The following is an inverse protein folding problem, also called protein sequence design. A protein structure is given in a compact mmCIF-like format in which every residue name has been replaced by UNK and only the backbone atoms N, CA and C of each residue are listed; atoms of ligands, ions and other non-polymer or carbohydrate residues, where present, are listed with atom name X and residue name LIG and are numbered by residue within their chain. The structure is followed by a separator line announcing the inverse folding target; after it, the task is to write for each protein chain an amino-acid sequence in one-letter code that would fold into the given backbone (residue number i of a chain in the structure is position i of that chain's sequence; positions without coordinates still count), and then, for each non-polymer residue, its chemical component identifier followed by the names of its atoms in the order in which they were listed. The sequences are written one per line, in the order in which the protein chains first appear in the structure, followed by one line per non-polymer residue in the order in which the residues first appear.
data_IF_822072776948
#
_entry.id   IF_822072776948
#
_cell.length_a   1.000
_cell.length_b   1.000
_cell.length_c   1.000
_cell.angle_alpha   90.00
_cell.angle_beta   90.00
_cell.angle_gamma   90.00
#
_symmetry.space_group_name_H-M   'P 1'
#
loop_
_entity.id
_entity.type
_entity.pdbx_description
1 polymer ?
#
# COMPACT_ATOMS: atom_id res chain seq x y z
N UNK A 1 24.49 21.66 43.41
CA UNK A 1 23.08 20.49 43.08
C UNK A 1 22.38 21.10 42.61
N UNK A 2 22.44 21.52 41.41
CA UNK A 2 21.24 21.82 40.71
C UNK A 2 20.08 21.18 40.04
N UNK A 3 19.02 21.01 40.56
CA UNK A 3 17.93 20.11 40.70
C UNK A 3 17.40 20.72 38.80
N UNK A 4 17.13 19.46 38.28
CA UNK A 4 16.78 19.54 37.23
C UNK A 4 15.07 19.50 37.18
N UNK A 5 15.01 21.17 36.97
CA UNK A 5 13.08 20.82 36.52
C UNK A 5 12.30 20.44 35.34
N UNK A 6 11.80 18.82 36.20
CA UNK A 6 11.31 17.98 34.82
C UNK A 6 10.52 18.92 34.07
N UNK A 7 10.13 19.25 32.76
CA UNK A 7 9.47 20.25 32.00
C UNK A 7 8.02 19.69 32.56
N UNK A 8 7.34 19.86 33.27
CA UNK A 8 5.63 19.05 32.57
C UNK A 8 5.40 19.03 31.42
N UNK A 9 5.27 17.96 31.00
CA UNK A 9 5.05 16.95 29.73
C UNK A 9 3.82 17.43 29.54
N UNK A 10 3.08 18.93 28.69
CA UNK A 10 2.13 18.84 28.72
C UNK A 10 1.40 17.19 27.86
N UNK A 11 0.00 16.98 28.34
CA UNK A 11 -0.83 16.21 27.52
C UNK A 11 -0.67 15.75 26.63
N UNK A 12 -0.35 14.72 25.58
CA UNK A 12 -0.64 14.56 24.40
C UNK A 12 -2.14 14.88 23.76
N UNK A 13 -2.33 15.53 23.39
CA UNK A 13 -3.60 16.52 22.81
C UNK A 13 -3.84 14.43 21.79
N UNK A 14 -5.49 13.88 22.14
CA UNK A 14 -5.84 13.11 21.58
C UNK A 14 -7.15 13.47 20.79
N UNK A 15 -7.35 12.77 19.50
CA UNK A 15 -8.95 12.57 18.97
C UNK A 15 -9.42 11.60 19.05
N UNK A 16 -10.84 11.39 18.90
CA UNK A 16 -11.62 10.07 18.09
C UNK A 16 -10.77 9.25 17.27
N UNK A 17 -10.73 8.34 17.21
CA UNK A 17 -10.16 7.40 16.40
C UNK A 17 -11.00 7.37 15.20
N UNK A 18 -12.34 7.18 15.14
CA UNK A 18 -13.82 7.15 14.42
C UNK A 18 -13.37 8.49 13.48
N UNK A 19 -13.30 9.41 14.01
CA UNK A 19 -13.02 10.60 13.16
C UNK A 19 -12.21 10.71 12.55
N UNK A 20 -10.99 10.12 13.13
CA UNK A 20 -9.50 10.72 12.46
C UNK A 20 -9.83 9.70 11.50
N UNK A 21 -10.17 8.27 11.25
CA UNK A 21 -10.26 7.43 10.30
C UNK A 21 -10.97 8.16 9.24
N UNK A 22 -12.30 8.43 9.81
CA UNK A 22 -13.47 8.87 8.30
C UNK A 22 -12.31 10.21 7.65
N UNK A 23 -11.71 10.81 8.38
CA UNK A 23 -11.09 12.14 7.86
C UNK A 23 -9.79 11.77 7.25
N UNK A 24 -9.10 10.62 7.25
CA UNK A 24 -7.65 10.10 6.64
C UNK A 24 -8.67 8.98 4.89
N UNK A 25 -10.15 8.71 5.01
CA UNK A 25 -10.10 7.88 4.35
C UNK A 25 -11.00 9.00 3.61
N UNK A 26 -11.70 10.64 3.65
CA UNK A 26 -11.55 10.97 3.27
C UNK A 26 -10.68 11.95 2.23
N UNK A 27 -9.76 11.98 2.75
CA UNK A 27 -8.31 12.75 2.44
C UNK A 27 -7.72 11.74 1.13
N UNK A 28 -8.02 10.40 0.92
CA UNK A 28 -7.77 9.47 0.05
C UNK A 28 -8.50 9.46 -0.49
N UNK A 29 -9.90 9.38 -0.78
CA UNK A 29 -10.79 9.85 -1.62
C UNK A 29 -10.62 11.45 -2.70
N UNK A 30 -10.04 11.76 -1.94
CA UNK A 30 -9.70 13.56 -2.81
C UNK A 30 -8.84 13.31 -3.61
N UNK A 31 -7.72 12.54 -3.17
CA UNK A 31 -6.30 12.51 -3.43
C UNK A 31 -6.14 11.42 -4.28
N UNK A 32 -7.29 10.96 -4.97
CA UNK A 32 -7.33 9.67 -5.62
C UNK A 32 -6.44 8.28 -5.04
N UNK A 33 -5.97 8.33 -3.88
CA UNK A 33 -4.89 7.71 -3.66
C UNK A 33 -4.31 8.10 -2.47
N UNK A 34 -3.22 7.35 -2.09
CA UNK A 34 -2.23 8.35 -0.74
C UNK A 34 -0.88 8.58 -1.44
N UNK A 35 -0.98 10.03 -1.44
CA UNK A 35 0.02 10.74 -1.55
C UNK A 35 0.77 10.99 0.13
N UNK A 36 1.87 10.97 -0.45
CA UNK A 36 3.33 10.69 0.89
C UNK A 36 3.69 11.96 1.18
N UNK A 37 3.94 12.61 0.06
CA UNK A 37 4.62 13.95 0.38
C UNK A 37 4.01 15.56 -0.18
N UNK A 38 4.02 16.19 -0.21
CA UNK A 38 3.01 17.78 -0.71
C UNK A 38 3.75 18.21 -1.76
N UNK A 39 3.14 18.20 -2.67
CA UNK A 39 3.61 18.72 -4.25
C UNK A 39 3.30 20.45 -4.26
N UNK A 40 4.62 20.86 -4.30
CA UNK A 40 4.58 22.24 -4.49
C UNK A 40 4.40 22.40 -6.07
N UNK A 41 3.66 23.63 -6.67
CA UNK A 41 3.60 23.96 -7.94
C UNK A 41 4.56 25.02 -7.79
N UNK A 42 4.52 25.57 -9.03
CA UNK A 42 4.45 27.41 -9.45
C UNK A 42 3.58 28.19 -8.50
N UNK A 43 3.76 29.62 -8.71
CA UNK A 43 2.64 30.51 -8.01
C UNK A 43 1.70 30.02 -8.59
N UNK A 44 1.19 29.96 -9.70
CA UNK A 44 -0.09 29.96 -10.53
C UNK A 44 -0.83 28.25 -10.14
N UNK A 45 -0.32 27.22 -9.60
CA UNK A 45 -0.88 26.15 -9.31
C UNK A 45 -0.86 26.38 -7.59
N UNK A 46 -2.30 25.39 -7.18
CA UNK A 46 -2.13 25.25 -6.20
C UNK A 46 -1.38 24.21 -5.79
N UNK A 47 -0.87 24.47 -4.26
CA UNK A 47 -0.10 23.40 -3.82
C UNK A 47 -1.05 21.93 -3.33
N UNK A 48 -0.83 20.80 -3.52
CA UNK A 48 -1.73 19.52 -3.14
C UNK A 48 -0.83 18.87 -1.91
N UNK A 49 -1.42 19.40 -1.04
CA UNK A 49 -0.88 18.41 0.54
C UNK A 49 -0.98 17.04 0.59
N UNK A 50 -0.43 16.36 1.33
CA UNK A 50 -0.28 15.46 1.63
C UNK A 50 -1.29 14.90 2.24
N UNK A 51 -1.74 13.38 2.22
CA UNK A 51 -2.58 13.01 2.68
C UNK A 51 -2.92 13.17 4.50
N UNK A 52 -1.52 13.23 5.06
CA UNK A 52 -0.87 12.89 6.44
C UNK A 52 -1.26 14.73 6.61
N UNK A 53 -0.58 15.45 6.00
CA UNK A 53 -1.08 17.33 6.24
C UNK A 53 -2.25 17.12 6.38
N UNK A 54 -3.35 17.15 5.29
CA UNK A 54 -4.64 17.13 5.19
C UNK A 54 -5.21 16.07 6.44
N UNK A 55 -5.17 15.59 6.97
CA UNK A 55 -6.17 14.65 8.66
C UNK A 55 -4.56 16.00 9.41
N UNK A 56 -3.96 16.37 9.39
CA UNK A 56 -3.19 16.93 10.62
C UNK A 56 -3.90 18.40 10.63
N UNK A 57 -4.18 18.91 9.41
CA UNK A 57 -5.11 20.40 9.61
C UNK A 57 -6.63 20.25 10.32
N UNK A 58 -7.13 19.34 9.88
CA UNK A 58 -8.38 19.16 9.93
C UNK A 58 -8.32 18.99 11.27
N UNK A 59 -7.38 18.73 12.28
CA UNK A 59 -7.44 18.37 13.64
C UNK A 59 -6.82 19.57 13.94
N UNK A 60 -6.34 20.72 13.40
CA UNK A 60 -5.77 22.16 13.83
C UNK A 60 -4.29 21.89 14.41
N UNK A 61 -3.39 20.78 14.18
CA UNK A 61 -2.80 20.41 14.52
C UNK A 61 -1.12 20.79 13.79
N UNK A 62 -1.87 21.84 12.55
CA UNK A 62 -0.72 22.38 11.86
C UNK A 62 -1.88 23.58 11.47
N UNK A 63 -1.23 24.90 11.05
CA UNK A 63 -1.66 25.90 10.74
C UNK A 63 -1.58 25.99 8.94
N UNK A 64 -2.08 25.99 8.44
CA UNK A 64 -2.20 26.07 7.07
C UNK A 64 -1.94 27.71 6.22
N UNK A 65 -1.20 27.48 5.83
CA UNK A 65 -0.25 29.06 5.24
C UNK A 65 -0.92 29.33 3.57
N UNK A 66 -1.15 28.30 2.80
CA UNK A 66 -2.44 28.25 2.06
C UNK A 66 -3.00 27.35 1.77
N UNK A 67 -4.03 27.54 1.32
CA UNK A 67 -5.28 26.99 1.14
C UNK A 67 -5.39 25.95 0.00
N UNK A 68 -5.00 24.87 0.06
CA UNK A 68 -5.41 24.11 -1.35
C UNK A 68 -6.96 24.26 -1.36
N UNK A 69 -7.01 24.12 -2.96
CA UNK A 69 -8.91 24.03 -3.08
C UNK A 69 -9.68 23.14 -2.80
N UNK A 70 -9.18 21.80 -2.71
CA UNK A 70 -9.51 20.46 -2.19
C UNK A 70 -9.76 20.52 -0.65
N UNK A 71 -8.91 21.31 -0.17
CA UNK A 71 -8.80 21.70 1.23
C UNK A 71 -10.24 21.96 1.94
N UNK A 72 -11.00 23.18 1.46
CA UNK A 72 -12.48 23.49 1.67
C UNK A 72 -13.78 22.85 1.56
N UNK A 73 -13.46 21.83 1.09
CA UNK A 73 -14.43 20.51 0.57
C UNK A 73 -13.84 19.15 1.61
N UNK A 74 -12.86 19.46 2.00
CA UNK A 74 -12.83 18.04 3.13
C UNK A 74 -13.23 18.23 4.36
N UNK A 75 -14.23 17.20 3.83
CA UNK A 75 -15.33 17.05 5.12
C UNK A 75 -15.32 15.32 4.69
N UNK A 76 -15.30 14.24 5.88
CA UNK A 76 -15.62 13.10 5.83
C UNK A 76 -17.43 12.37 5.46
N UNK A 77 -17.84 11.76 4.76
CA UNK A 77 -18.79 11.80 4.02
C UNK A 77 -19.66 10.05 5.03
N UNK A 78 -20.69 9.99 4.91
CA UNK A 78 -21.08 8.73 5.09
C UNK A 78 -20.17 7.61 4.94
N UNK A 79 -20.36 8.06 3.44
CA UNK A 79 -19.32 6.44 2.90
C UNK A 79 -18.10 6.22 3.39
N UNK A 80 -17.17 7.82 3.44
CA UNK A 80 -16.33 7.72 4.79
C UNK A 80 -16.29 7.00 6.18
N UNK A 81 -17.23 7.09 6.98
CA UNK A 81 -17.72 6.28 7.95
C UNK A 81 -17.85 4.95 7.45
N UNK A 82 -18.47 4.50 6.71
CA UNK A 82 -18.76 3.41 6.53
C UNK A 82 -17.25 2.62 6.02
N UNK A 83 -16.29 3.06 5.27
CA UNK A 83 -15.03 2.83 5.02
C UNK A 83 -14.26 2.58 6.11
N UNK A 84 -14.76 3.12 7.10
CA UNK A 84 -13.97 2.97 8.45
C UNK A 84 -14.33 1.77 8.88
N UNK A 85 -15.76 1.59 9.03
CA UNK A 85 -16.29 0.40 10.07
C UNK A 85 -15.54 -0.72 9.14
N UNK A 86 -15.75 -1.24 7.44
CA UNK A 86 -15.39 -1.97 6.38
C UNK A 86 -13.75 -2.54 6.73
N UNK A 87 -12.84 -1.22 6.96
CA UNK A 87 -11.40 -1.06 7.50
C UNK A 87 -11.29 -1.60 9.13
N UNK A 88 -12.08 -1.31 9.99
CA UNK A 88 -11.87 -2.25 11.06
C UNK A 88 -12.42 -3.47 11.41
N UNK A 89 -13.29 -3.98 10.80
CA UNK A 89 -13.96 -5.72 10.24
C UNK A 89 -12.69 -6.41 9.64
N UNK A 90 -12.24 -5.84 8.86
CA UNK A 90 -11.13 -6.46 7.73
C UNK A 90 -9.81 -6.51 8.97
N UNK A 91 -9.24 -5.64 9.67
CA UNK A 91 -8.18 -5.64 10.63
C UNK A 91 -8.33 -6.23 11.87
N UNK A 92 -9.55 -6.51 12.18
CA UNK A 92 -10.18 -7.39 13.57
C UNK A 92 -9.66 -8.74 12.94
N UNK A 93 -9.75 -9.20 11.78
CA UNK A 93 -9.53 -10.74 10.97
C UNK A 93 -8.06 -10.83 12.05
N UNK A 94 -6.51 -10.42 11.92
CA UNK A 94 -5.92 -10.47 12.66
C UNK A 94 -5.46 -10.65 14.10
N UNK A 95 -6.30 -9.92 14.51
CA UNK A 95 -6.55 -10.10 16.30
C UNK A 95 -6.80 -11.75 16.58
N UNK A 96 -7.86 -12.26 15.21
CA UNK A 96 -8.68 -14.03 15.78
C UNK A 96 -7.53 -14.75 14.97
N UNK A 97 -6.56 -14.61 13.95
CA UNK A 97 -5.45 -15.25 13.39
C UNK A 97 -4.25 -15.52 14.88
N UNK A 98 -4.05 -14.20 15.89
CA UNK A 98 -3.10 -14.96 16.72
C UNK A 98 -1.72 -13.32 16.22
N UNK A 99 -1.64 -12.49 17.08
CA UNK A 99 -0.49 -11.74 16.71
C UNK A 99 1.03 -11.91 16.69
N UNK A 100 0.96 -13.21 16.88
CA UNK A 100 2.51 -13.34 17.19
C UNK A 100 3.33 -13.34 15.87
N UNK A 101 2.12 -13.49 14.66
CA UNK A 101 3.45 -13.65 13.56
C UNK A 101 3.15 -12.65 12.57
N UNK A 102 2.37 -11.39 13.02
CA UNK A 102 2.59 -9.98 12.44
C UNK A 102 4.05 -9.43 12.85
N UNK A 103 4.72 -8.83 11.73
CA UNK A 103 5.67 -7.23 12.09
C UNK A 103 4.80 -6.60 12.56
N UNK A 104 5.99 -5.65 13.23
CA UNK A 104 5.74 -4.27 13.97
C UNK A 104 4.57 -3.46 13.62
N UNK A 105 5.09 -3.24 11.72
CA UNK A 105 4.39 -2.11 11.20
C UNK A 105 2.86 -2.86 11.16
N UNK A 106 2.65 -4.00 11.12
CA UNK A 106 1.02 -4.31 11.12
C UNK A 106 0.65 -4.63 12.19
N UNK A 107 1.62 -4.59 13.63
CA UNK A 107 0.63 -4.17 14.77
C UNK A 107 0.31 -3.28 15.18
N UNK A 108 1.23 -2.31 14.64
CA UNK A 108 1.19 -0.50 14.56
C UNK A 108 -0.20 -0.30 14.01
N UNK A 109 -0.73 -0.93 13.08
CA UNK A 109 -1.50 -0.39 12.39
C UNK A 109 -2.92 -0.58 12.97
N UNK A 110 -3.03 -1.85 13.72
CA UNK A 110 -4.07 -2.80 13.78
C UNK A 110 -4.44 -1.83 15.27
N UNK A 111 -3.31 -1.49 16.13
CA UNK A 111 -3.46 -0.51 17.34
C UNK A 111 -3.93 0.65 16.91
N UNK A 112 -3.36 1.43 15.80
CA UNK A 112 -4.44 2.78 15.39
C UNK A 112 -5.81 2.70 15.18
N UNK A 113 -6.32 1.20 14.99
CA UNK A 113 -7.33 0.96 14.10
C UNK A 113 -8.75 0.93 15.50
N UNK A 114 -7.77 0.39 16.38
CA UNK A 114 -8.75 -0.27 17.16
C UNK A 114 -8.98 0.15 18.68
N UNK A 115 -7.99 1.38 19.09
CA UNK A 115 -8.19 2.20 19.87
C UNK A 115 -9.56 3.10 20.02
N UNK A 116 -9.78 3.96 20.77
CA UNK A 116 -11.29 4.62 21.02
C UNK A 116 -10.53 6.36 20.67
N UNK A 117 -9.35 6.62 20.80
CA UNK A 117 -8.53 7.45 20.52
C UNK A 117 -7.24 7.53 20.28
N UNK A 118 -6.51 8.59 19.33
CA UNK A 118 -5.23 8.16 18.66
C UNK A 118 -4.42 9.50 19.26
N UNK A 119 -3.50 9.19 19.43
CA UNK A 119 -2.36 11.06 19.70
C UNK A 119 -2.38 11.31 17.97
N UNK A 120 -2.51 12.89 18.67
CA UNK A 120 -2.62 13.64 17.34
C UNK A 120 -1.09 13.18 16.55
N UNK A 121 0.23 12.97 17.56
CA UNK A 121 1.29 12.62 16.74
C UNK A 121 1.41 11.29 15.94
N UNK A 122 0.23 10.63 16.03
CA UNK A 122 0.06 9.38 15.24
C UNK A 122 -0.79 9.17 13.88
N UNK A 123 -1.27 10.62 13.92
CA UNK A 123 -2.62 11.07 12.82
C UNK A 123 -1.46 10.73 11.63
N UNK A 124 0.04 10.96 11.11
CA UNK A 124 0.32 11.16 9.89
C UNK A 124 0.42 8.55 9.65
N UNK A 125 0.45 8.01 10.56
CA UNK A 125 0.14 6.72 10.78
C UNK A 125 -1.42 6.34 10.03
N UNK A 126 -2.32 7.09 10.64
CA UNK A 126 -3.74 7.03 10.28
C UNK A 126 -3.91 7.31 9.27
N UNK A 127 -3.27 8.25 8.85
CA UNK A 127 -3.57 9.11 7.05
C UNK A 127 -3.07 7.80 6.46
N UNK A 128 -2.39 6.92 6.29
CA UNK A 128 -1.71 5.64 5.80
C UNK A 128 -2.85 4.78 5.62
N UNK A 129 -3.63 4.38 6.68
CA UNK A 129 -4.84 3.45 7.35
C UNK A 129 -5.24 2.96 5.63
N UNK A 130 -6.33 3.48 5.14
CA UNK A 130 -6.92 3.50 3.76
C UNK A 130 -5.80 2.81 2.53
N UNK A 131 -4.97 3.17 2.34
CA UNK A 131 -3.90 2.47 1.63
C UNK A 131 -3.54 1.50 1.92
N UNK A 132 -2.95 1.16 3.11
CA UNK A 132 -2.37 0.32 3.62
C UNK A 132 -3.58 -1.50 3.89
N UNK A 133 -5.09 -0.80 4.62
CA UNK A 133 -6.12 -1.46 4.08
C UNK A 133 -5.81 -2.05 2.50
N UNK A 134 -6.20 -1.30 1.81
CA UNK A 134 -6.33 -1.43 0.57
C UNK A 134 -5.36 -2.64 -0.59
N UNK A 135 -4.11 -2.37 -0.12
CA UNK A 135 -2.75 -2.88 -0.41
C UNK A 135 -2.74 -4.47 0.26
N UNK A 136 -3.20 -4.56 1.50
CA UNK A 136 -3.10 -5.72 2.36
C UNK A 136 -4.31 -6.67 1.90
N UNK A 137 -5.63 -5.81 1.16
CA UNK A 137 -6.55 -6.95 0.70
C UNK A 137 -6.04 -7.41 -0.63
N UNK A 138 -5.69 -6.67 -1.68
CA UNK A 138 -4.88 -6.86 -2.61
C UNK A 138 -3.87 -8.07 -2.93
N UNK A 139 -3.05 -7.97 -1.49
CA UNK A 139 -2.05 -9.22 -0.98
C UNK A 139 -2.68 -10.27 -0.82
N UNK A 140 -3.35 -10.52 -0.01
CA UNK A 140 -4.31 -11.61 0.43
C UNK A 140 -5.05 -12.25 -0.81
N UNK A 141 -6.05 -11.24 -1.50
CA UNK A 141 -6.62 -11.96 -2.90
C UNK A 141 -5.85 -12.29 -3.45
N UNK A 142 -4.19 -11.96 -3.86
CA UNK A 142 -3.36 -12.11 -4.96
C UNK A 142 -2.63 -13.36 -4.11
N UNK A 143 -2.47 -14.10 -2.91
CA UNK A 143 -2.03 -14.91 -2.70
C UNK A 143 -3.11 -16.10 -2.36
N UNK A 144 -4.35 -15.64 -2.01
CA UNK A 144 -5.19 -16.86 -2.20
C UNK A 144 -5.48 -17.42 -3.60
N UNK A 145 -5.56 -16.38 -4.87
CA UNK A 145 -5.11 -16.74 -6.43
C UNK A 145 -4.52 -17.82 -6.55
N UNK A 146 -3.24 -17.19 -6.10
CA UNK A 146 -2.04 -17.93 -6.77
C UNK A 146 -2.02 -19.34 -6.20
N UNK A 147 -2.35 -19.67 -4.94
CA UNK A 147 -2.25 -20.87 -4.11
C UNK A 147 -3.76 -21.73 -4.21
N UNK A 148 -4.40 -21.28 -4.70
CA UNK A 148 -5.76 -21.90 -5.89
C UNK A 148 -5.54 -22.58 -6.88
N UNK A 149 -5.49 -21.46 -7.67
CA UNK A 149 -4.91 -21.43 -9.59
C UNK A 149 -3.33 -22.36 -9.87
N UNK A 150 -2.37 -21.25 -9.11
CA UNK A 150 -1.21 -21.90 -9.64
C UNK A 150 -0.18 -22.56 -8.95
N UNK A 151 -0.75 -23.19 -7.38
CA UNK A 151 0.06 -24.37 -6.56
C UNK A 151 0.40 -25.16 -6.86
N UNK A 152 0.45 -25.75 -8.31
CA UNK A 152 1.05 -26.46 -9.09
C UNK A 152 2.14 -26.07 -9.94
N UNK A 153 2.18 -24.86 -9.80
CA UNK A 153 3.40 -23.94 -10.17
C UNK A 153 4.86 -24.96 -10.60
N UNK A 154 5.03 -24.95 -11.86
CA UNK A 154 6.63 -25.56 -12.13
C UNK A 154 7.62 -24.43 -12.48
N UNK A 155 8.79 -24.95 -12.73
CA UNK A 155 10.07 -24.15 -12.87
C UNK A 155 10.12 -24.23 -14.27
N UNK A 156 10.05 -23.10 -15.24
CA UNK A 156 10.11 -23.10 -16.75
C UNK A 156 11.81 -22.50 -17.13
N UNK A 157 12.37 -23.78 -17.48
CA UNK A 157 13.53 -24.04 -18.37
C UNK A 157 14.69 -24.12 -17.00
N UNK A 158 15.90 -23.60 -17.72
CA UNK A 158 16.92 -23.75 -17.02
C UNK A 158 17.46 -22.37 -16.90
N UNK A 159 18.74 -22.09 -15.70
CA UNK A 159 19.22 -20.37 -16.31
C UNK A 159 19.72 -20.55 -17.64
N UNK A 160 19.47 -19.38 -18.01
CA UNK A 160 20.24 -18.88 -19.40
C UNK A 160 19.00 -19.28 -20.54
N UNK A 161 18.41 -20.56 -20.05
CA UNK A 161 16.91 -20.59 -21.14
C UNK A 161 16.66 -19.35 -22.05
N UNK A 162 15.90 -19.71 -23.42
CA UNK A 162 14.95 -18.57 -23.57
C UNK A 162 13.70 -19.26 -23.19
N UNK A 163 12.64 -18.36 -22.81
CA UNK A 163 11.37 -18.35 -22.48
C UNK A 163 10.71 -17.58 -23.43
N UNK A 164 9.55 -17.31 -24.05
CA UNK A 164 8.32 -17.21 -25.09
C UNK A 164 7.08 -17.58 -24.71
N UNK A 165 6.30 -16.73 -24.89
CA UNK A 165 4.68 -17.30 -24.74
C UNK A 165 3.54 -16.01 -24.30
N UNK A 166 2.71 -16.18 -23.75
CA UNK A 166 1.78 -15.25 -23.18
C UNK A 166 1.57 -15.26 -21.42
N UNK A 167 1.55 -14.55 -21.22
CA UNK A 167 1.50 -14.07 -20.05
C UNK A 167 0.25 -13.42 -19.21
N UNK A 168 -0.14 -13.42 -18.34
CA UNK A 168 -0.79 -12.70 -17.46
C UNK A 168 -0.60 -12.15 -16.51
N UNK A 169 -0.77 -11.02 -16.51
CA UNK A 169 0.32 -10.23 -15.13
C UNK A 169 -0.90 -9.82 -14.07
N UNK A 170 -0.66 -10.61 -12.88
CA UNK A 170 -1.21 -10.54 -11.65
C UNK A 170 -1.13 -10.00 -10.66
N UNK A 171 0.40 -9.18 -10.39
CA UNK A 171 0.47 -8.00 -9.75
C UNK A 171 1.17 -7.09 -10.39
N UNK A 172 1.31 -5.85 -9.88
CA UNK A 172 2.61 -5.25 -9.98
C UNK A 172 3.07 -4.16 -9.09
N UNK A 173 4.37 -3.63 -8.58
CA UNK A 173 4.89 -2.69 -7.73
C UNK A 173 5.57 -2.13 -8.36
N UNK A 174 5.67 -0.86 -8.13
CA UNK A 174 6.59 0.15 -8.70
C UNK A 174 7.80 0.37 -7.22
N UNK A 175 9.17 0.14 -7.78
CA UNK A 175 9.95 0.50 -7.40
C UNK A 175 11.17 1.70 -7.33
N UNK A 176 10.45 2.89 -6.06
CA UNK A 176 11.44 3.71 -6.51
C UNK A 176 12.99 3.69 -6.56
N UNK A 177 13.60 2.55 -5.96
CA UNK A 177 14.91 2.65 -5.73
C UNK A 177 15.65 2.11 -7.34
N UNK A 178 14.61 1.48 -7.85
CA UNK A 178 15.41 0.68 -9.41
C UNK A 178 14.44 1.23 -10.69
N UNK A 179 13.55 2.19 -10.14
CA UNK A 179 12.53 3.07 -11.15
C UNK A 179 12.04 2.34 -12.12
N UNK A 180 11.41 1.43 -11.51
CA UNK A 180 10.89 0.21 -12.18
C UNK A 180 9.90 -0.84 -11.85
N UNK A 181 8.76 -1.85 -12.47
CA UNK A 181 8.25 -2.48 -11.88
C UNK A 181 8.51 -3.68 -11.53
N UNK A 182 8.24 -3.87 -10.78
CA UNK A 182 7.94 -5.66 -10.57
C UNK A 182 7.00 -6.10 -10.40
N UNK A 183 6.86 -7.06 -11.45
CA UNK A 183 5.87 -7.83 -11.45
C UNK A 183 5.97 -9.42 -11.43
N UNK A 184 4.57 -9.80 -11.04
CA UNK A 184 4.05 -10.90 -10.71
C UNK A 184 2.87 -11.58 -12.00
N UNK A 185 3.50 -12.67 -12.87
CA UNK A 185 2.56 -13.08 -13.47
C UNK A 185 2.86 -14.59 -14.03
N UNK A 186 1.64 -15.29 -14.75
CA UNK A 186 1.90 -16.29 -15.19
C UNK A 186 1.81 -16.66 -16.57
N UNK A 187 2.83 -17.64 -17.09
CA UNK A 187 2.67 -18.29 -18.09
C UNK A 187 3.06 -19.20 -18.50
N UNK A 188 1.86 -19.86 -19.43
CA UNK A 188 1.99 -21.32 -19.63
C UNK A 188 1.00 -22.11 -18.10
N UNK A 189 0.55 -21.45 -17.29
CA UNK A 189 0.35 -21.94 -15.90
C UNK A 189 1.25 -21.76 -14.64
N UNK A 190 2.11 -21.43 -15.04
CA UNK A 190 4.00 -21.41 -14.02
C UNK A 190 3.92 -19.41 -13.64
N UNK A 191 4.40 -19.97 -12.26
CA UNK A 191 4.46 -18.22 -11.76
C UNK A 191 5.78 -17.95 -12.57
N UNK A 192 5.77 -16.87 -12.92
CA UNK A 192 7.15 -15.87 -13.46
C UNK A 192 7.41 -14.81 -12.50
N UNK A 193 7.99 -14.27 -12.25
CA UNK A 193 8.27 -12.32 -12.01
C UNK A 193 9.59 -12.12 -12.91
N UNK A 194 9.77 -10.76 -13.17
CA UNK A 194 10.52 -9.75 -13.64
C UNK A 194 10.26 -8.55 -13.18
N UNK A 195 11.35 -7.53 -13.81
CA UNK A 195 11.38 -6.04 -13.66
C UNK A 195 11.08 -5.47 -14.90
N UNK A 196 10.41 -4.47 -15.44
CA UNK A 196 10.36 -3.69 -16.72
C UNK A 196 9.85 -2.52 -16.04
N UNK A 197 10.51 -1.38 -17.23
CA UNK A 197 10.48 0.30 -16.69
C UNK A 197 9.19 0.68 -17.69
N UNK A 198 8.41 0.09 -17.83
CA UNK A 198 6.90 0.13 -18.57
C UNK A 198 5.89 -0.23 -17.35
N UNK A 199 4.23 0.28 -16.89
CA UNK A 199 3.22 0.10 -16.35
C UNK A 199 2.78 -1.01 -17.55
N UNK A 200 2.38 -1.86 -16.72
CA UNK A 200 1.62 -2.56 -17.39
C UNK A 200 0.14 -3.40 -16.61
N UNK A 201 -0.97 -2.59 -16.89
CA UNK A 201 -2.29 -2.86 -15.88
C UNK A 201 -2.13 -4.52 -15.32
N UNK A 202 -2.45 -4.33 -14.30
CA UNK A 202 -2.87 -5.93 -13.56
C UNK A 202 -4.35 -6.69 -14.73
N UNK A 203 -4.37 -7.89 -14.42
CA UNK A 203 -5.05 -8.79 -15.48
C UNK A 203 -4.57 -8.73 -16.80
N UNK A 204 -3.55 -7.39 -17.36
CA UNK A 204 -3.15 -7.50 -18.69
C UNK A 204 -2.69 -8.98 -19.10
N UNK A 205 -2.77 -9.02 -20.32
CA UNK A 205 -2.23 -9.79 -21.34
C UNK A 205 -0.54 -9.39 -22.04
N UNK A 206 0.08 -10.18 -22.17
CA UNK A 206 1.21 -10.15 -22.83
C UNK A 206 2.23 -10.88 -23.59
N UNK A 207 2.34 -10.47 -24.88
CA UNK A 207 3.54 -11.54 -25.30
C UNK A 207 5.02 -11.49 -24.45
N UNK A 208 5.69 -12.35 -24.19
CA UNK A 208 6.76 -12.22 -23.65
C UNK A 208 8.07 -12.99 -24.25
N UNK A 209 8.69 -12.51 -24.69
CA UNK A 209 10.55 -13.07 -24.62
C UNK A 209 11.25 -12.85 -23.61
N UNK A 210 11.76 -13.72 -22.83
CA UNK A 210 12.79 -13.29 -21.56
C UNK A 210 13.87 -14.62 -21.73
N UNK A 211 14.71 -14.44 -20.46
CA UNK A 211 15.66 -15.73 -20.06
C UNK A 211 15.42 -16.28 -18.73
N UNK A 212 15.36 -17.34 -18.36
CA UNK A 212 15.63 -17.66 -17.16
C UNK A 212 16.54 -17.13 -16.39
N UNK A 213 16.72 -16.62 -15.18
CA UNK A 213 17.54 -15.69 -14.24
C UNK A 213 17.92 -16.52 -13.34
N UNK A 214 16.68 -17.17 -12.54
CA UNK A 214 17.13 -18.12 -11.72
C UNK A 214 15.17 -18.82 -11.18
N UNK A 215 15.27 -20.21 -10.34
CA UNK A 215 14.65 -20.77 -9.98
C UNK A 215 14.40 -20.61 -8.61
N UNK A 216 13.56 -20.24 -7.98
CA UNK A 216 13.16 -19.81 -6.31
C UNK A 216 11.54 -20.70 -6.41
N UNK A 217 11.51 -21.51 -4.72
CA UNK A 217 10.31 -21.23 -4.38
C UNK A 217 9.98 -19.71 -3.56
N UNK A 218 8.68 -19.53 -4.34
CA UNK A 218 8.21 -18.13 -2.90
C UNK A 218 7.43 -18.45 -2.03
N UNK A 219 7.83 -18.16 -1.13
CA UNK A 219 7.74 -18.32 0.37
C UNK A 219 6.14 -18.04 0.42
N UNK A 220 5.99 -17.04 -0.30
CA UNK A 220 4.84 -16.07 -0.03
C UNK A 220 3.17 -16.96 -0.32
N UNK A 221 3.82 -17.30 -1.08
CA UNK A 221 2.48 -18.45 -2.23
C UNK A 221 2.44 -19.42 -1.83
N UNK A 222 4.16 -20.26 -1.23
CA UNK A 222 4.29 -21.49 -1.27
C UNK A 222 4.18 -22.09 -2.26
N UNK A 223 4.27 -21.72 -3.81
CA UNK A 223 4.99 -21.89 -4.80
C UNK A 223 6.27 -21.57 -5.72
N UNK A 224 6.34 -23.00 -6.75
CA UNK A 224 7.59 -22.20 -7.46
C UNK A 224 7.65 -21.54 -8.55
N UNK A 225 8.54 -20.74 -8.57
CA UNK A 225 8.39 -19.20 -9.37
C UNK A 225 9.83 -18.94 -9.79
N UNK A 226 9.62 -18.79 -11.10
CA UNK A 226 10.74 -18.74 -12.25
C UNK A 226 11.14 -16.89 -12.45
N UNK A 227 12.17 -16.93 -12.22
CA UNK A 227 12.63 -15.01 -11.45
C UNK A 227 12.92 -14.91 -13.58
N UNK A 228 12.88 -14.02 -14.44
CA UNK A 228 13.13 -14.15 -15.67
C UNK A 228 14.07 -12.07 -15.59
N UNK A 229 14.77 -12.46 -16.29
CA UNK A 229 15.87 -11.61 -17.05
C UNK A 229 15.66 -10.73 -18.92
N UNK A 230 16.04 -9.92 -19.16
CA UNK A 230 16.30 -9.21 -20.49
C UNK A 230 14.90 -9.64 -21.15
N UNK A 231 14.11 -8.93 -20.07
CA UNK A 231 12.21 -9.04 -20.61
C UNK A 231 11.75 -8.02 -21.91
N UNK A 232 11.21 -8.57 -22.70
CA UNK A 232 10.87 -7.86 -23.88
C UNK A 232 9.07 -7.81 -23.95
N UNK A 233 8.38 -6.98 -23.39
CA UNK A 233 6.93 -7.49 -23.69
C UNK A 233 6.21 -6.89 -24.83
N UNK A 234 5.48 -7.37 -25.84
CA UNK A 234 4.75 -6.97 -27.29
C UNK A 234 3.11 -7.06 -26.54
N UNK A 235 2.27 -6.50 -27.82
CA UNK A 235 0.79 -6.61 -27.45
C UNK A 235 0.41 -7.92 -27.95
N UNK A 236 -0.33 -8.25 -27.24
CA UNK A 236 -1.06 -9.54 -27.97
C UNK A 236 -1.69 -9.34 -29.16
#
# INVERSE_FOLDING_TARGET
MMAFQTKDRVPLKTVPTQEALAVAFAAYRIRKGYQKDTRRYSEEKPTEHSNKEMVKFHFAVKSVSYVDPDFNMFQPTEEDFAAVEDARKWMKRYILLGLGELDEFKKDMIDSVSEDTVSVNNLGRVAFIPEFVKRDRHENDLTKEIRVEYRDSQYLGKEKDAVEGVIKILDQRYSERWESYNYTAVLDGNLVSFMNKFDHPVGSMKRIKAKVRLQTKNRFFDANETRLNYVKLYKV
#
